data_IF_596881844880
#
_entry.id   IF_596881844880
#
_cell.length_a   1.000
_cell.length_b   1.000
_cell.length_c   1.000
_cell.angle_alpha   90.00
_cell.angle_beta   90.00
_cell.angle_gamma   90.00
#
_symmetry.space_group_name_H-M   'P 1'
#
loop_
_entity.id
_entity.type
_entity.pdbx_description
1 polymer ?
#
# COMPACT_ATOMS: atom_id res chain seq x y z
N UNK A 1 -15.87 -20.35 -19.25
CA UNK A 1 -16.37 -20.90 -18.02
C UNK A 1 -16.51 -19.89 -17.65
N UNK A 2 -17.36 -19.13 -16.40
CA UNK A 2 -16.99 -17.79 -16.25
C UNK A 2 -16.15 -18.74 -14.57
N UNK A 3 -15.41 -17.72 -13.91
CA UNK A 3 -14.36 -17.75 -12.79
C UNK A 3 -14.39 -16.79 -11.72
N UNK A 4 -13.78 -16.88 -10.66
CA UNK A 4 -14.12 -16.35 -9.80
C UNK A 4 -12.70 -15.48 -9.17
N UNK A 5 -12.46 -15.13 -8.88
CA UNK A 5 -10.95 -13.95 -8.33
C UNK A 5 -11.50 -13.09 -7.42
N UNK A 6 -10.69 -12.94 -6.12
CA UNK A 6 -10.50 -12.65 -4.76
C UNK A 6 -9.30 -11.88 -4.74
N UNK A 7 -9.28 -10.58 -4.08
CA UNK A 7 -8.54 -10.18 -3.58
C UNK A 7 -8.81 -9.14 -2.26
N UNK A 8 -8.14 -9.01 -1.08
CA UNK A 8 -8.04 -8.73 -0.05
C UNK A 8 -7.69 -7.29 0.35
N UNK A 9 -7.62 -7.00 0.95
CA UNK A 9 -7.12 -5.28 1.99
C UNK A 9 -6.71 -5.60 3.51
N UNK A 10 -6.41 -4.63 3.78
CA UNK A 10 -6.09 -4.27 5.36
C UNK A 10 -6.20 -2.62 5.89
N UNK A 11 -6.75 -2.65 7.05
CA UNK A 11 -6.96 -0.85 7.23
C UNK A 11 -5.88 -0.48 7.49
N UNK A 12 -5.51 0.96 8.20
CA UNK A 12 -4.47 1.61 8.07
C UNK A 12 -4.46 1.09 9.67
N UNK A 13 -5.07 0.68 10.52
CA UNK A 13 -5.21 0.09 12.04
C UNK A 13 -4.86 -1.52 12.29
N UNK A 14 -4.58 -2.36 10.66
CA UNK A 14 -4.49 -3.47 10.59
C UNK A 14 -2.75 -3.54 11.40
N UNK A 15 -1.94 -4.42 12.25
CA UNK A 15 -1.08 -4.79 13.00
C UNK A 15 0.17 -4.58 11.99
N UNK A 16 0.14 -5.42 10.76
CA UNK A 16 1.27 -5.28 9.69
C UNK A 16 1.37 -3.98 9.34
N UNK A 17 0.00 -2.81 8.97
CA UNK A 17 0.40 -1.75 8.35
C UNK A 17 0.05 -0.52 9.51
N UNK A 18 0.15 -0.49 10.72
CA UNK A 18 0.44 -0.08 11.99
C UNK A 18 2.68 0.03 11.70
N UNK A 19 2.98 -1.54 11.73
CA UNK A 19 4.16 -1.44 11.85
C UNK A 19 4.94 -0.89 10.64
N UNK A 20 4.04 -1.26 9.12
CA UNK A 20 4.29 -0.25 7.80
C UNK A 20 4.85 1.25 7.61
N UNK A 21 3.52 1.86 8.67
CA UNK A 21 3.55 3.36 8.53
C UNK A 21 4.29 3.59 9.82
N UNK A 22 4.71 3.24 11.09
CA UNK A 22 5.86 3.80 11.52
C UNK A 22 7.04 4.10 10.77
N UNK A 23 7.23 2.43 10.12
CA UNK A 23 8.76 2.55 9.22
C UNK A 23 8.69 3.54 8.37
N UNK A 24 7.82 3.98 7.66
CA UNK A 24 7.71 4.64 6.42
C UNK A 24 7.63 6.25 6.77
N UNK A 25 7.54 6.14 8.19
CA UNK A 25 7.74 7.62 8.90
C UNK A 25 9.10 8.21 9.10
N UNK A 26 9.59 6.79 9.79
CA UNK A 26 10.92 7.18 9.97
C UNK A 26 12.25 7.27 8.60
N UNK A 27 11.42 6.46 7.51
CA UNK A 27 12.06 7.11 6.48
C UNK A 27 11.42 8.70 5.45
N UNK A 28 10.75 8.68 5.99
CA UNK A 28 10.20 10.49 5.68
C UNK A 28 10.93 11.55 6.57
N UNK A 29 10.41 11.45 7.40
CA UNK A 29 11.56 12.23 9.01
C UNK A 29 12.89 12.41 8.21
N UNK A 30 13.66 11.51 8.24
CA UNK A 30 15.05 11.36 7.74
C UNK A 30 15.33 12.00 6.12
N UNK A 31 14.86 11.79 5.21
CA UNK A 31 14.60 12.11 4.05
C UNK A 31 14.41 13.50 4.41
N UNK A 32 13.90 13.86 5.18
CA UNK A 32 13.39 15.59 5.17
C UNK A 32 14.49 16.51 5.23
N UNK A 33 15.18 15.79 6.49
CA UNK A 33 16.45 16.60 6.53
C UNK A 33 17.83 16.61 6.10
N UNK A 34 17.84 15.10 5.71
CA UNK A 34 19.27 14.66 5.12
C UNK A 34 18.68 13.64 3.87
N UNK A 35 18.23 14.48 2.40
CA UNK A 35 17.70 13.47 1.39
C UNK A 35 18.69 12.53 1.13
N UNK A 36 19.74 12.05 0.99
CA UNK A 36 20.86 11.73 1.09
C UNK A 36 20.75 10.30 1.95
N UNK A 37 19.87 10.57 3.20
CA UNK A 37 20.01 9.22 4.04
C UNK A 37 19.85 8.02 3.42
N UNK A 38 20.24 7.05 3.84
CA UNK A 38 20.09 5.43 3.82
C UNK A 38 19.36 4.77 4.63
N UNK A 39 18.25 4.01 4.60
CA UNK A 39 17.43 3.77 5.55
C UNK A 39 17.09 2.43 5.71
N UNK A 40 17.23 1.34 6.36
CA UNK A 40 16.35 0.00 6.48
C UNK A 40 16.23 0.07 7.86
N UNK A 41 14.57 0.11 7.82
CA UNK A 41 14.02 0.25 9.20
C UNK A 41 13.00 -0.80 9.39
N UNK A 42 12.26 -2.01 9.93
CA UNK A 42 11.88 -2.62 10.36
C UNK A 42 11.44 -2.10 11.27
N UNK A 43 9.68 -2.33 12.10
CA UNK A 43 8.96 -1.96 12.65
C UNK A 43 8.45 -3.36 13.27
N UNK A 44 8.64 -3.88 15.08
CA UNK A 44 7.61 -5.16 15.23
C UNK A 44 6.47 -4.30 16.22
N UNK A 45 5.36 -4.80 15.90
CA UNK A 45 3.89 -4.21 16.83
C UNK A 45 3.40 -5.23 17.77
N UNK A 46 2.76 -5.54 19.12
CA UNK A 46 2.61 -6.07 19.63
C UNK A 46 1.79 -5.31 20.65
N UNK A 47 1.06 -6.41 21.80
CA UNK A 47 0.29 -5.79 22.83
C UNK A 47 1.69 -4.78 23.74
N UNK A 48 1.08 -3.55 23.95
CA UNK A 48 2.00 -2.67 24.63
C UNK A 48 3.16 -2.26 24.46
N UNK A 49 3.78 -2.66 23.33
CA UNK A 49 5.26 -2.61 22.48
C UNK A 49 5.66 -2.39 21.14
N UNK A 50 6.40 -1.33 20.66
CA UNK A 50 6.82 -1.47 19.67
C UNK A 50 8.36 -1.21 19.38
N UNK A 51 8.81 -2.13 18.45
CA UNK A 51 10.47 -2.35 18.06
C UNK A 51 10.39 -2.01 16.75
N UNK A 52 11.62 -1.10 17.25
CA UNK A 52 12.49 -0.34 15.51
C UNK A 52 13.74 -1.39 15.87
N UNK A 53 14.13 -1.47 14.35
CA UNK A 53 15.21 -2.25 14.48
C UNK A 53 16.41 -1.97 13.29
N UNK A 54 16.99 -2.20 12.68
CA UNK A 54 17.45 -1.90 11.20
C UNK A 54 18.57 -1.25 10.89
N UNK A 55 19.46 -0.44 9.95
CA UNK A 55 20.07 0.64 9.92
C UNK A 55 19.94 1.39 9.21
N UNK A 56 21.20 2.61 9.29
CA UNK A 56 20.32 3.69 9.03
C UNK A 56 21.98 4.69 9.05
N UNK A 57 22.01 5.43 7.48
CA UNK A 57 23.26 6.24 7.82
C UNK A 57 22.49 7.69 6.96
N UNK A 58 23.00 8.69 8.20
CA UNK A 58 22.11 9.89 7.91
C UNK A 58 22.73 11.34 8.55
N UNK A 59 22.69 12.45 8.03
CA UNK A 59 22.90 13.11 9.00
C UNK A 59 21.87 13.71 9.91
N UNK A 60 21.01 13.37 9.75
CA UNK A 60 19.49 13.67 10.58
C UNK A 60 19.63 13.06 11.60
N UNK A 61 19.31 13.90 12.61
CA UNK A 61 18.75 12.92 14.26
C UNK A 61 16.94 13.61 14.49
N UNK A 62 16.57 12.32 14.36
CA UNK A 62 14.91 12.55 14.91
C UNK A 62 14.71 11.61 15.81
N UNK A 63 13.56 11.93 16.48
CA UNK A 63 13.37 11.33 17.85
C UNK A 63 12.01 10.23 17.19
N UNK A 64 12.87 9.16 17.83
CA UNK A 64 12.00 7.28 16.69
C UNK A 64 10.84 7.41 17.34
N UNK A 65 10.85 7.64 18.71
CA UNK A 65 9.70 7.01 20.02
C UNK A 65 8.70 8.44 19.68
N UNK A 66 8.81 9.51 19.88
CA UNK A 66 7.93 10.72 19.26
C UNK A 66 7.33 10.27 17.50
N UNK A 67 8.52 9.57 16.70
CA UNK A 67 7.80 9.65 15.42
C UNK A 67 6.74 8.44 15.60
N UNK A 68 6.92 7.15 16.39
CA UNK A 68 6.26 5.80 16.43
C UNK A 68 4.96 6.34 17.29
N UNK A 69 4.69 7.14 18.12
CA UNK A 69 3.83 7.71 18.76
C UNK A 69 2.91 8.46 17.99
N UNK A 70 3.12 9.59 17.36
CA UNK A 70 2.46 10.03 16.32
C UNK A 70 1.77 9.19 15.43
N UNK A 71 2.69 8.75 14.64
CA UNK A 71 1.58 7.62 13.78
C UNK A 71 0.67 6.63 14.62
N UNK A 72 0.88 6.24 15.88
CA UNK A 72 -0.12 5.62 16.41
C UNK A 72 -1.06 5.85 16.77
N UNK A 73 -1.17 7.41 17.38
CA UNK A 73 -2.48 8.31 17.74
C UNK A 73 -3.14 9.05 16.52
N UNK A 74 -2.08 8.48 15.45
CA UNK A 74 -2.89 9.70 14.06
C UNK A 74 -3.93 8.19 13.55
N UNK A 75 -3.51 7.02 13.73
CA UNK A 75 -4.23 5.61 13.19
C UNK A 75 -5.60 6.08 14.35
N UNK A 76 -5.53 6.17 15.16
CA UNK A 76 -6.33 6.15 16.09
C UNK A 76 -6.23 4.99 17.43
N UNK A 77 -5.39 4.56 17.86
CA UNK A 77 -4.91 4.11 18.94
C UNK A 77 -4.84 4.91 20.34
N UNK A 78 -5.54 5.53 20.79
CA UNK A 78 -5.90 6.64 21.56
C UNK A 78 -6.13 6.14 22.85
N UNK A 79 -6.52 4.98 23.54
CA UNK A 79 -7.23 4.13 24.69
C UNK A 79 -6.40 3.12 24.98
N UNK A 80 -6.52 3.38 26.26
CA UNK A 80 -5.81 1.95 27.59
C UNK A 80 -6.18 1.04 27.09
N UNK A 81 -7.46 1.20 26.98
CA UNK A 81 -8.60 -0.38 26.94
C UNK A 81 -7.97 -0.99 25.50
N UNK A 82 -7.45 -0.95 24.39
CA UNK A 82 -6.88 -1.39 23.15
C UNK A 82 -5.86 -1.92 23.25
N UNK A 83 -5.20 -1.94 24.75
CA UNK A 83 -3.98 -3.04 24.98
C UNK A 83 -2.56 -2.17 24.26
N UNK A 84 -2.66 -1.36 23.42
CA UNK A 84 -1.80 -0.49 22.89
C UNK A 84 -2.51 0.78 22.30
N UNK A 85 -1.33 1.69 22.38
CA UNK A 85 -2.13 3.21 22.38
C UNK A 85 -0.64 3.94 22.41
N UNK A 86 -0.57 5.00 21.80
CA UNK A 86 0.79 5.91 21.35
C UNK A 86 1.18 6.66 22.35
N UNK A 87 0.52 6.67 23.84
CA UNK A 87 0.53 7.63 24.82
C UNK A 87 1.67 6.82 26.08
N UNK A 88 0.88 5.28 25.94
CA UNK A 88 1.55 4.57 27.24
C UNK A 88 2.24 3.25 26.74
N UNK A 89 2.19 2.96 25.14
CA UNK A 89 3.16 1.93 24.69
C UNK A 89 4.68 1.82 25.06
N UNK A 90 5.15 1.05 25.21
CA UNK A 90 7.14 0.85 25.37
C UNK A 90 7.34 0.91 23.85
N UNK A 91 8.31 2.00 23.20
CA UNK A 91 8.55 2.30 22.52
C UNK A 91 10.40 1.90 22.33
N UNK A 92 11.22 1.08 21.69
CA UNK A 92 12.33 0.05 21.72
C UNK A 92 13.08 0.58 20.28
N UNK A 93 14.18 0.85 20.46
CA UNK A 93 15.05 1.02 19.58
C UNK A 93 16.45 -0.02 19.36
N UNK A 94 16.38 -0.51 17.90
CA UNK A 94 17.89 -1.05 17.63
C UNK A 94 18.16 -0.66 16.30
N UNK A 95 18.03 0.37 16.24
CA UNK A 95 18.55 0.60 14.83
C UNK A 95 20.12 1.06 15.15
N UNK A 96 20.71 0.83 14.39
CA UNK A 96 22.16 1.23 13.90
C UNK A 96 22.83 2.06 12.92
N UNK A 97 23.83 1.61 12.89
CA UNK A 97 24.76 2.49 11.35
C UNK A 97 25.32 1.45 10.46
N UNK A 98 24.93 1.66 9.52
CA UNK A 98 24.35 0.93 8.01
C UNK A 98 26.02 0.12 7.88
N UNK A 99 26.04 -1.13 7.74
CA UNK A 99 27.76 -1.75 7.30
C UNK A 99 28.62 -0.39 6.28
N UNK A 100 29.84 -0.65 6.61
CA UNK A 100 30.44 -0.26 5.16
C UNK A 100 31.02 -1.02 4.11
N UNK A 101 30.85 -1.62 4.23
CA UNK A 101 30.88 -2.90 3.46
C UNK A 101 29.98 -3.08 2.41
N UNK A 102 28.56 -2.50 2.59
CA UNK A 102 27.82 -2.77 1.59
C UNK A 102 27.86 -1.19 0.54
N UNK A 103 27.58 -0.45 1.72
CA UNK A 103 27.89 1.23 0.95
C UNK A 103 28.93 1.24 -0.21
N UNK A 104 30.21 0.33 0.05
CA UNK A 104 31.18 0.46 -1.15
C UNK A 104 30.82 -0.23 -2.45
N UNK A 105 30.22 -1.19 -2.29
CA UNK A 105 29.25 -1.91 -3.22
C UNK A 105 28.69 -1.01 -4.23
N UNK A 106 27.87 0.00 -3.51
CA UNK A 106 26.62 1.01 -4.32
C UNK A 106 27.63 2.08 -4.58
N UNK A 107 27.40 2.91 -3.81
CA UNK A 107 28.53 4.30 -3.92
C UNK A 107 29.31 4.50 -5.11
N UNK A 108 29.50 4.74 -6.51
CA UNK A 108 30.50 5.26 -7.55
C UNK A 108 30.91 6.43 -7.57
N UNK A 109 32.27 6.60 -7.86
CA UNK A 109 32.91 8.31 -8.47
C UNK A 109 31.75 9.19 -9.13
N UNK A 110 30.75 7.90 -10.28
CA UNK A 110 30.11 9.48 -10.68
C UNK A 110 28.34 8.56 -10.41
N UNK A 111 28.09 9.22 -9.91
CA UNK A 111 26.60 9.40 -9.43
C UNK A 111 25.60 8.25 -10.08
N UNK A 112 25.31 8.63 -11.39
CA UNK A 112 24.68 7.99 -12.71
C UNK A 112 24.77 6.73 -12.55
N UNK A 113 26.11 5.99 -12.42
CA UNK A 113 26.47 4.70 -11.89
C UNK A 113 26.40 3.94 -11.07
N UNK A 114 25.28 4.86 -9.85
CA UNK A 114 24.93 3.93 -8.48
C UNK A 114 24.73 2.96 -8.48
N UNK A 115 25.05 1.82 -8.16
CA UNK A 115 24.99 0.13 -8.62
C UNK A 115 23.61 0.36 -7.93
N UNK A 116 22.78 -1.17 -8.00
CA UNK A 116 21.76 -1.20 -7.12
C UNK A 116 22.16 -1.96 -6.03
N UNK A 117 21.25 -1.69 -4.77
CA UNK A 117 21.61 -1.49 -3.43
C UNK A 117 21.39 -3.13 -2.86
N UNK A 118 20.96 -3.77 -3.75
CA UNK A 118 20.51 -5.66 -3.69
C UNK A 118 20.22 -6.14 -4.79
N UNK A 119 20.20 -7.42 -5.07
CA UNK A 119 19.98 -8.41 -5.77
C UNK A 119 18.39 -8.39 -5.84
N UNK A 120 17.95 -8.84 -7.13
CA UNK A 120 16.55 -9.23 -6.96
C UNK A 120 15.79 -8.76 -8.22
N UNK A 121 14.37 -9.58 -8.28
CA UNK A 121 13.44 -9.16 -9.57
C UNK A 121 12.18 -8.28 -9.16
N UNK A 122 11.77 -7.01 -9.66
CA UNK A 122 10.57 -6.55 -9.08
C UNK A 122 9.62 -6.24 -10.17
N UNK A 123 8.33 -6.39 -9.65
CA UNK A 123 7.47 -6.39 -10.80
C UNK A 123 6.42 -4.89 -10.93
N UNK A 124 6.10 -4.51 -12.04
CA UNK A 124 4.79 -3.73 -12.45
C UNK A 124 3.81 -4.21 -13.18
N UNK A 125 2.32 -4.03 -12.50
CA UNK A 125 1.42 -4.68 -13.07
C UNK A 125 0.39 -3.75 -13.63
N UNK A 126 -1.18 -3.52 -14.69
CA UNK A 126 -1.60 -2.50 -14.80
C UNK A 126 -2.31 -3.65 -15.11
N UNK A 127 -3.76 -3.11 -15.72
CA UNK A 127 -5.03 -3.33 -16.20
C UNK A 127 -6.21 -2.53 -16.74
N UNK A 128 -7.04 -2.15 -17.53
CA UNK A 128 -7.80 -1.37 -17.83
C UNK A 128 -9.29 -1.90 -17.32
N UNK A 129 -9.22 -2.17 -15.94
CA UNK A 129 -10.47 -2.75 -15.13
C UNK A 129 -11.02 -1.99 -14.38
N UNK A 130 -10.52 -0.81 -14.02
CA UNK A 130 -11.01 0.36 -13.44
C UNK A 130 -9.83 1.57 -13.65
N UNK A 131 -10.24 2.99 -13.49
CA UNK A 131 -9.47 4.45 -14.01
C UNK A 131 -8.34 4.24 -13.23
N UNK A 132 -7.82 3.62 -12.33
CA UNK A 132 -6.91 3.40 -10.99
C UNK A 132 -5.73 2.53 -12.41
N UNK A 133 -6.16 1.78 -12.88
CA UNK A 133 -5.46 0.71 -14.01
C UNK A 133 -5.03 -0.38 -12.80
N UNK A 134 -6.06 -0.48 -11.92
CA UNK A 134 -5.96 -1.89 -10.74
C UNK A 134 -6.82 -2.90 -11.05
N UNK A 135 -6.70 -4.37 -10.88
CA UNK A 135 -7.73 -5.06 -10.65
C UNK A 135 -8.91 -4.58 -10.15
N UNK A 136 -10.08 -4.95 -10.18
CA UNK A 136 -11.09 -4.38 -9.47
C UNK A 136 -11.32 -5.05 -8.39
N UNK A 137 -11.67 -6.39 -7.75
CA UNK A 137 -11.02 -6.72 -6.70
C UNK A 137 -10.37 -6.16 -5.27
N UNK A 138 -9.22 -5.65 -5.97
CA UNK A 138 -8.01 -4.91 -4.65
C UNK A 138 -8.72 -3.85 -5.23
N UNK A 139 -9.12 -2.84 -6.15
CA UNK A 139 -9.15 -1.71 -5.79
C UNK A 139 -10.55 -1.15 -5.22
N UNK A 140 -11.97 -2.30 -5.29
CA UNK A 140 -12.61 -2.40 -3.88
C UNK A 140 -12.06 -2.44 -2.86
N UNK A 141 -11.44 -3.92 -3.00
CA UNK A 141 -11.37 -4.34 -1.71
C UNK A 141 -10.25 -2.85 -0.36
N UNK A 142 -9.74 -1.81 -1.20
CA UNK A 142 -9.36 -0.86 -0.58
C UNK A 142 -9.67 0.10 -0.52
N UNK A 143 -11.30 0.46 -1.65
CA UNK A 143 -12.07 1.88 -1.15
C UNK A 143 -12.98 1.05 -0.32
N UNK A 144 -13.57 0.20 0.31
CA UNK A 144 -14.52 -0.42 1.41
C UNK A 144 -13.44 0.26 2.65
N UNK A 145 -12.32 -0.34 2.34
CA UNK A 145 -11.32 0.30 3.96
C UNK A 145 -11.43 1.43 4.22
N UNK A 146 -10.81 2.14 2.93
CA UNK A 146 -10.77 3.83 3.34
C UNK A 146 -12.12 4.57 3.11
N UNK A 147 -13.20 4.38 2.86
CA UNK A 147 -14.21 4.67 3.18
C UNK A 147 -14.83 4.59 4.52
N UNK A 148 -14.74 3.33 5.39
CA UNK A 148 -14.77 2.94 6.71
C UNK A 148 -13.94 3.63 7.91
N UNK A 149 -12.67 3.61 7.06
CA UNK A 149 -11.78 4.65 7.97
C UNK A 149 -12.58 5.81 8.03
N UNK A 150 -12.94 6.61 7.00
CA UNK A 150 -13.24 7.83 6.58
C UNK A 150 -14.68 8.21 7.76
N UNK A 151 -15.47 7.20 7.83
CA UNK A 151 -17.09 7.02 8.72
C UNK A 151 -16.65 7.02 9.91
N UNK A 152 -15.44 6.46 10.61
CA UNK A 152 -14.79 6.32 11.72
C UNK A 152 -14.15 7.61 12.11
N UNK A 153 -13.65 8.34 11.38
CA UNK A 153 -12.86 9.68 11.81
C UNK A 153 -14.00 10.82 11.83
N UNK A 154 -14.99 10.55 10.87
CA UNK A 154 -16.32 11.43 10.88
C UNK A 154 -16.94 11.11 12.55
N UNK A 155 -17.10 9.99 12.80
CA UNK A 155 -17.61 10.12 14.27
C UNK A 155 -19.29 10.41 14.32
N UNK A 156 -19.82 10.22 13.62
CA UNK A 156 -21.33 10.40 12.87
C UNK A 156 -22.14 9.43 12.44
N UNK A 157 -21.85 8.44 12.33
CA UNK A 157 -22.27 7.16 12.10
C UNK A 157 -21.36 5.85 12.15
N UNK A 158 -22.46 5.23 12.68
CA UNK A 158 -21.16 3.60 13.04
C UNK A 158 -19.83 4.01 14.31
N UNK A 159 -20.12 4.74 15.31
CA UNK A 159 -19.66 5.38 16.37
C UNK A 159 -18.71 4.24 17.04
N UNK A 160 -18.73 3.12 16.76
CA UNK A 160 -18.52 1.82 17.34
C UNK A 160 -17.29 1.50 16.59
N UNK A 161 -17.20 1.92 15.61
CA UNK A 161 -15.89 1.50 15.18
C UNK A 161 -14.12 1.69 15.22
N UNK A 162 -13.79 1.21 15.11
CA UNK A 162 -12.42 0.75 15.87
C UNK A 162 -11.13 1.07 14.47
N UNK A 163 -9.94 0.93 15.01
CA UNK A 163 -9.07 1.02 13.55
C UNK A 163 -8.52 0.22 12.53
N UNK A 164 -9.11 -1.40 13.36
CA UNK A 164 -8.67 -2.45 13.09
C UNK A 164 -9.96 -2.88 12.04
N UNK A 165 -9.57 -3.15 10.71
CA UNK A 165 -10.37 -3.74 9.93
C UNK A 165 -10.08 -4.69 8.54
N UNK A 166 -10.26 -6.03 7.76
CA UNK A 166 -9.98 -6.30 6.59
C UNK A 166 -11.31 -6.05 6.00
N UNK A 167 -11.15 -6.10 4.47
CA UNK A 167 -12.33 -6.39 3.62
C UNK A 167 -11.28 -7.70 2.28
N UNK A 168 -12.53 -7.91 1.73
CA UNK A 168 -12.35 -8.99 0.74
C UNK A 168 -13.15 -8.68 -0.38
N UNK A 169 -13.28 -9.20 -1.63
CA UNK A 169 -13.72 -8.74 -2.73
C UNK A 169 -13.47 -9.86 -3.72
N UNK A 170 -14.86 -10.94 -3.96
CA UNK A 170 -14.78 -11.82 -5.16
C UNK A 170 -15.80 -11.29 -5.98
N UNK A 171 -15.01 -11.34 -7.16
CA UNK A 171 -15.66 -10.73 -8.54
C UNK A 171 -15.39 -11.78 -9.75
N UNK A 172 -16.36 -11.80 -10.45
CA UNK A 172 -16.85 -12.86 -11.33
C UNK A 172 -16.49 -12.33 -12.85
N UNK A 173 -15.34 -13.20 -13.27
CA UNK A 173 -15.56 -13.08 -14.59
C UNK A 173 -15.80 -13.58 -16.00
N UNK A 174 -15.45 -13.53 -17.30
CA UNK A 174 -16.35 -13.87 -18.61
C UNK A 174 -14.93 -14.97 -18.92
N UNK A 175 -15.58 -15.47 -19.81
CA UNK A 175 -14.22 -16.51 -20.28
C UNK A 175 -12.89 -15.37 -20.89
N UNK A 176 -14.06 -14.41 -21.15
CA UNK A 176 -12.46 -13.25 -22.17
C UNK A 176 -11.73 -12.51 -21.07
N UNK A 177 -12.04 -13.12 -19.44
CA UNK A 177 -11.01 -12.01 -18.84
C UNK A 177 -11.92 -11.05 -17.84
N UNK A 178 -12.87 -10.61 -18.70
CA UNK A 178 -13.49 -9.01 -18.47
C UNK A 178 -14.76 -9.01 -17.27
N UNK A 179 -14.60 -8.69 -16.02
CA UNK A 179 -15.22 -8.33 -14.54
C UNK A 179 -16.76 -8.55 -15.31
N UNK A 180 -17.80 -8.83 -14.65
CA UNK A 180 -19.05 -9.17 -14.97
C UNK A 180 -20.17 -8.66 -13.88
N UNK A 181 -19.46 -9.01 -12.61
CA UNK A 181 -19.86 -8.66 -11.15
C UNK A 181 -19.57 -8.88 -9.68
N UNK A 182 -19.63 -8.06 -9.31
CA UNK A 182 -19.50 -8.46 -8.01
C UNK A 182 -20.05 -9.91 -7.32
N UNK A 183 -19.46 -11.21 -6.87
CA UNK A 183 -19.71 -12.16 -6.31
C UNK A 183 -20.17 -12.14 -4.80
N UNK A 184 -18.73 -11.98 -3.98
CA UNK A 184 -18.83 -11.50 -2.12
C UNK A 184 -18.08 -10.48 -2.21
N UNK A 185 -18.48 -9.82 -0.88
CA UNK A 185 -17.84 -9.13 -0.05
C UNK A 185 -18.19 -9.63 1.52
N UNK A 186 -16.01 -9.74 2.05
CA UNK A 186 -16.16 -10.04 2.97
C UNK A 186 -15.97 -8.36 3.88
N UNK A 187 -16.44 -7.90 4.75
CA UNK A 187 -15.83 -7.04 6.08
C UNK A 187 -15.72 -7.32 7.39
N UNK A 188 -14.49 -7.61 7.91
CA UNK A 188 -14.34 -7.82 9.35
C UNK A 188 -13.92 -6.31 9.87
N UNK A 189 -14.29 -5.71 10.59
CA UNK A 189 -13.86 -4.36 11.24
C UNK A 189 -13.56 -4.59 13.07
N UNK A 190 -13.04 -3.86 13.49
CA UNK A 190 -13.32 -4.04 15.15
C UNK A 190 -14.51 -3.20 15.55
N UNK A 191 -14.68 -3.11 16.31
CA UNK A 191 -15.78 -2.31 17.21
C UNK A 191 -15.70 -2.46 18.79
N UNK A 192 -15.90 -1.55 19.20
CA UNK A 192 -16.52 -1.16 20.80
C UNK A 192 -17.84 -2.37 21.46
N UNK A 193 -17.59 -2.61 22.39
CA UNK A 193 -18.87 -3.23 22.91
C UNK A 193 -20.02 -2.27 23.33
N UNK A 194 -21.41 -1.95 22.30
CA UNK A 194 -21.97 -0.79 22.23
C UNK A 194 -23.35 -1.25 22.64
N UNK A 195 -23.61 -3.02 22.68
CA UNK A 195 -24.86 -3.28 23.01
C UNK A 195 -24.81 -3.63 25.02
N UNK A 196 -24.73 -3.45 25.87
CA UNK A 196 -24.66 -4.11 27.01
C UNK A 196 -25.39 -5.13 27.20
N UNK A 197 -25.66 -6.25 27.75
CA UNK A 197 -26.03 -7.43 28.31
C UNK A 197 -26.97 -6.44 29.26
N UNK A 198 -28.59 -7.24 30.01
CA UNK A 198 -29.54 -7.02 30.31
C UNK A 198 -28.89 -7.74 31.91
N UNK A 199 -28.09 -8.33 31.71
CA UNK A 199 -27.74 -9.01 33.11
C UNK A 199 -26.28 -9.87 33.38
N UNK A 200 -26.04 -10.08 33.87
CA UNK A 200 -24.83 -10.93 34.25
C UNK A 200 -24.75 -12.45 33.71
N UNK A 201 -25.25 -12.92 32.77
CA UNK A 201 -25.89 -14.07 32.55
C UNK A 201 -25.36 -14.14 31.34
N UNK A 202 -25.10 -15.61 30.44
CA UNK A 202 -23.67 -16.14 29.43
C UNK A 202 -24.88 -15.88 28.17
N UNK A 203 -26.69 -16.29 28.11
CA UNK A 203 -27.44 -16.00 27.53
C UNK A 203 -27.79 -14.74 27.48
N UNK A 204 -27.82 -13.83 28.35
CA UNK A 204 -27.98 -12.44 28.09
C UNK A 204 -26.86 -11.48 27.47
N UNK A 205 -25.55 -12.59 27.53
CA UNK A 205 -24.31 -11.41 27.06
C UNK A 205 -24.17 -12.11 25.37
N UNK A 206 -24.67 -13.64 24.63
CA UNK A 206 -24.90 -13.97 23.50
C UNK A 206 -26.02 -13.01 22.97
N UNK A 207 -27.40 -12.65 23.82
CA UNK A 207 -27.99 -11.77 22.90
C UNK A 207 -27.63 -10.47 22.55
N UNK A 208 -27.21 -9.95 23.31
CA UNK A 208 -26.48 -8.53 22.87
C UNK A 208 -24.95 -8.88 22.32
N UNK A 209 -24.23 -10.09 22.30
CA UNK A 209 -23.65 -10.12 21.07
C UNK A 209 -24.13 -10.30 19.64
N UNK A 210 -25.36 -11.39 19.29
CA UNK A 210 -25.57 -11.17 18.47
C UNK A 210 -26.81 -9.88 17.86
N UNK A 211 -27.32 -9.08 18.96
CA UNK A 211 -27.80 -7.46 18.71
C UNK A 211 -26.71 -7.00 18.24
N UNK A 212 -25.67 -6.82 18.44
CA UNK A 212 -24.91 -6.01 17.86
C UNK A 212 -23.91 -6.57 16.46
N UNK A 213 -23.67 -7.62 16.47
CA UNK A 213 -23.54 -8.15 14.89
C UNK A 213 -24.43 -7.86 13.84
N UNK A 214 -25.66 -8.40 14.27
CA UNK A 214 -26.69 -7.84 13.48
C UNK A 214 -26.97 -6.31 12.83
N UNK A 215 -26.75 -5.54 13.90
CA UNK A 215 -26.38 -4.39 13.64
C UNK A 215 -25.47 -3.51 12.55
N UNK A 216 -24.00 -4.19 12.97
CA UNK A 216 -22.93 -3.96 12.52
C UNK A 216 -22.99 -4.46 10.72
N UNK A 217 -23.61 -5.80 10.70
CA UNK A 217 -24.03 -6.19 9.14
C UNK A 217 -25.05 -5.34 8.39
N UNK A 218 -26.91 -5.02 9.14
CA UNK A 218 -27.10 -3.72 8.62
C UNK A 218 -26.18 -2.84 8.17
N UNK A 219 -25.54 -1.97 9.27
CA UNK A 219 -25.14 -0.77 9.03
C UNK A 219 -23.56 -0.77 7.86
N UNK A 220 -22.93 -2.02 7.57
CA UNK A 220 -22.47 -2.31 6.40
C UNK A 220 -23.15 -2.39 4.77
N UNK A 221 -23.80 -2.99 5.02
CA UNK A 221 -25.28 -3.41 3.65
C UNK A 221 -25.79 -1.85 3.54
N UNK A 222 -26.08 -1.11 4.49
CA UNK A 222 -26.54 -0.11 4.46
C UNK A 222 -26.87 1.46 4.27
N UNK A 223 -25.38 1.65 4.67
CA UNK A 223 -24.59 2.55 4.92
C UNK A 223 -23.04 2.39 4.07
N UNK A 224 -21.93 1.68 4.76
CA UNK A 224 -21.00 1.43 4.45
C UNK A 224 -21.05 0.90 2.51
N UNK A 225 -21.67 0.30 2.43
CA UNK A 225 -21.86 -0.25 0.76
C UNK A 225 -22.07 0.91 0.07
N UNK A 226 -23.02 1.90 0.15
CA UNK A 226 -23.98 2.54 -0.89
C UNK A 226 -23.13 3.96 -0.73
N UNK A 227 -22.40 4.01 0.57
CA UNK A 227 -20.89 5.23 0.54
C UNK A 227 -19.86 5.34 -0.59
N UNK A 228 -19.37 3.89 -0.22
CA UNK A 228 -18.34 3.19 -1.31
C UNK A 228 -18.94 3.13 -2.95
N UNK A 229 -20.19 2.75 -3.46
CA UNK A 229 -20.45 2.88 -4.37
C UNK A 229 -20.50 4.88 -5.07
N UNK A 230 -21.00 5.45 -4.44
CA UNK A 230 -21.14 6.77 -4.45
C UNK A 230 -19.77 7.48 -4.41
N UNK A 231 -18.48 6.92 -4.37
CA UNK A 231 -17.28 7.48 -4.56
C UNK A 231 -16.65 6.85 -5.87
N UNK A 232 -17.24 5.81 -6.50
CA UNK A 232 -16.83 5.33 -7.42
C UNK A 232 -17.46 6.24 -8.71
N UNK A 233 -15.57 6.86 -9.30
CA UNK A 233 -17.04 7.52 -10.92
C UNK A 233 -16.48 6.88 -12.03
N UNK A 234 -16.65 5.61 -12.31
CA UNK A 234 -17.11 4.66 -13.20
C UNK A 234 -17.66 3.66 -13.47
N UNK A 235 -18.44 4.30 -14.04
CA UNK A 235 -19.86 3.47 -14.40
C UNK A 235 -19.39 1.91 -15.03
N UNK A 236 -18.37 1.86 -15.80
CA UNK A 236 -17.99 -0.26 -15.64
C UNK A 236 -18.10 -0.27 -13.99
N UNK A 237 -17.43 0.51 -13.45
CA UNK A 237 -16.85 -0.63 -12.13
C UNK A 237 -18.56 -0.01 -11.61
N UNK A 238 -19.14 0.67 -10.90
CA UNK A 238 -20.47 0.84 -10.60
C UNK A 238 -21.58 -0.14 -11.32
N UNK A 239 -21.31 -0.47 -12.38
CA UNK A 239 -22.51 -2.09 -12.93
C UNK A 239 -22.29 -3.28 -12.83
N UNK A 240 -20.98 -3.40 -11.99
CA UNK A 240 -20.48 -4.72 -11.53
C UNK A 240 -21.45 -4.80 -9.71
N UNK A 241 -21.90 -4.01 -9.18
CA UNK A 241 -22.86 -4.09 -7.95
C UNK A 241 -23.96 -4.54 -8.59
N UNK A 242 -24.09 -5.18 -9.43
CA UNK A 242 -25.79 -5.77 -10.33
C UNK A 242 -25.50 -7.21 -9.35
N UNK A 243 -26.80 -7.29 -9.45
CA UNK A 243 -27.74 -8.93 -8.60
C UNK A 243 -27.16 -8.94 -7.15
N UNK A 244 -27.18 -10.09 -6.97
CA UNK A 244 -27.45 -10.76 -5.89
C UNK A 244 -25.48 -10.49 -5.01
N UNK A 245 -25.51 -9.80 -4.24
CA UNK A 245 -24.13 -10.05 -3.58
C UNK A 245 -24.49 -10.68 -2.19
N UNK A 246 -23.40 -11.80 -1.85
CA UNK A 246 -22.99 -12.15 -0.68
C UNK A 246 -21.98 -11.30 0.12
N UNK A 247 -22.51 -10.94 1.38
CA UNK A 247 -21.95 -10.38 2.49
C UNK A 247 -21.54 -11.48 3.75
N UNK A 248 -20.31 -11.30 3.99
CA UNK A 248 -19.72 -11.68 5.18
C UNK A 248 -19.38 -11.15 6.36
N UNK A 249 -20.07 -10.38 7.23
CA UNK A 249 -20.08 -9.75 7.81
C UNK A 249 -19.43 -9.76 9.60
N UNK A 250 -17.75 -9.74 9.85
CA UNK A 250 -17.42 -10.41 10.92
C UNK A 250 -18.32 -11.42 11.20
N UNK A 251 -17.57 -12.74 10.59
CA UNK A 251 -18.44 -14.33 10.72
C UNK A 251 -17.59 -15.04 11.59
N UNK A 252 -16.74 -14.41 12.66
CA UNK A 252 -16.26 -15.09 13.50
C UNK A 252 -16.51 -14.44 14.37
N UNK A 253 -17.88 -13.60 14.44
CA UNK A 253 -18.68 -13.08 15.92
C UNK A 253 -17.76 -11.69 16.39
N UNK A 254 -18.09 -11.32 17.53
CA UNK A 254 -17.58 -10.18 18.00
C UNK A 254 -16.31 -10.17 17.88
N UNK A 255 -15.47 -8.73 17.37
CA UNK A 255 -13.93 -8.23 16.99
C UNK A 255 -13.90 -7.01 18.00
N UNK A 256 -13.71 -7.01 18.82
CA UNK A 256 -13.86 -6.36 20.37
C UNK A 256 -12.24 -5.90 19.99
N UNK A 257 -11.43 -6.97 20.45
CA UNK A 257 -10.44 -7.24 20.60
C UNK A 257 -9.15 -7.41 19.21
N UNK A 258 -8.68 -6.19 19.28
CA UNK A 258 -8.00 -5.94 17.73
C UNK A 258 -6.75 -5.19 17.80
N UNK A 259 -6.11 -5.01 16.67
CA UNK A 259 -4.86 -3.86 16.25
C UNK A 259 -3.80 -4.86 16.87
N UNK A 260 -2.92 -4.53 17.12
CA UNK A 260 -1.23 -4.87 18.09
C UNK A 260 -1.89 -5.81 19.15
N UNK A 261 -2.62 -5.89 19.88
CA UNK A 261 -2.65 -6.35 20.98
C UNK A 261 -3.79 -8.05 20.54
N UNK A 262 -4.69 -7.93 19.41
CA UNK A 262 -5.13 -9.06 18.98
C UNK A 262 -4.26 -9.89 18.28
N UNK A 263 -3.17 -9.37 17.16
CA UNK A 263 -2.20 -10.07 16.82
C UNK A 263 -1.09 -9.07 16.26
N UNK A 264 0.33 -9.85 16.23
CA UNK A 264 1.41 -9.10 16.11
C UNK A 264 1.70 -8.63 14.74
N UNK A 265 2.06 -7.69 14.36
CA UNK A 265 2.04 -6.86 13.50
C UNK A 265 4.06 -6.76 12.88
N UNK A 266 4.32 -6.64 11.66
CA UNK A 266 5.82 -6.41 11.30
C UNK A 266 5.60 -5.77 10.02
N UNK A 267 6.87 -5.27 9.59
CA UNK A 267 6.99 -4.47 8.23
C UNK A 267 7.17 -5.14 7.34
N UNK A 268 5.92 -4.97 6.16
CA UNK A 268 6.37 -5.81 5.03
C UNK A 268 5.60 -6.84 5.22
N UNK A 269 4.47 -7.01 5.72
CA UNK A 269 3.75 -8.80 5.47
C UNK A 269 2.45 -8.53 4.71
N UNK A 270 2.15 -7.61 4.14
CA UNK A 270 1.12 -7.12 3.29
C UNK A 270 1.18 -6.88 1.87
N UNK A 271 2.63 -7.56 1.54
CA UNK A 271 3.35 -6.91 0.29
C UNK A 271 2.13 -7.22 -1.04
N UNK A 272 1.52 -8.09 -0.86
CA UNK A 272 0.26 -8.39 -2.06
C UNK A 272 -0.68 -7.45 -1.46
N UNK A 273 -1.47 -6.96 -0.63
CA UNK A 273 -2.14 -5.48 -0.38
C UNK A 273 -1.58 -4.47 -1.30
N UNK A 274 -0.32 -4.23 -0.55
CA UNK A 274 0.42 -3.09 -1.30
C UNK A 274 0.81 -2.84 -2.74
N UNK A 275 0.25 -4.23 -3.12
CA UNK A 275 0.76 -4.25 -4.95
C UNK A 275 -0.82 -4.73 -5.67
N UNK A 276 -0.68 -5.79 -6.17
CA UNK A 276 -1.86 -6.09 -6.76
C UNK A 276 -2.52 -7.13 -6.67
N UNK A 277 -3.07 -7.09 -5.35
CA UNK A 277 -3.93 -8.19 -5.29
C UNK A 277 -4.21 -9.89 -5.35
N UNK A 278 -2.86 -9.90 -5.68
CA UNK A 278 -2.55 -11.47 -6.66
C UNK A 278 -2.84 -11.59 -8.00
N UNK A 279 -3.16 -10.85 -8.53
CA UNK A 279 -3.23 -10.78 -9.86
C UNK A 279 -1.79 -10.48 -10.87
N UNK A 280 -1.20 -9.31 -10.24
CA UNK A 280 0.34 -9.21 -10.73
C UNK A 280 1.02 -10.17 -9.90
N UNK A 281 2.41 -10.46 -10.26
CA UNK A 281 3.45 -10.95 -9.68
C UNK A 281 4.22 -10.37 -8.51
N UNK A 282 4.93 -10.49 -7.43
CA UNK A 282 5.57 -10.04 -6.68
C UNK A 282 6.95 -10.36 -6.32
N UNK A 283 8.05 -9.71 -5.93
CA UNK A 283 9.14 -10.30 -6.31
C UNK A 283 10.16 -10.46 -4.73
N UNK A 284 8.65 -10.26 -3.50
CA UNK A 284 9.27 -10.69 -2.52
C UNK A 284 9.18 -9.91 -1.75
N UNK A 285 10.14 -8.25 -2.02
CA UNK A 285 10.69 -7.78 -1.34
C UNK A 285 10.05 -6.29 -0.73
N UNK A 286 9.54 -6.30 0.22
CA UNK A 286 9.11 -5.32 1.28
C UNK A 286 9.43 -3.57 0.77
N UNK A 287 8.67 -3.14 1.00
CA UNK A 287 9.18 -1.33 0.63
C UNK A 287 9.11 -0.62 1.70
N UNK A 288 8.00 -0.82 2.64
CA UNK A 288 7.87 0.48 3.70
C UNK A 288 9.10 0.37 4.79
N UNK A 289 9.78 1.59 5.36
CA UNK A 289 10.83 1.37 6.06
C UNK A 289 12.33 1.34 4.96
N UNK A 290 12.09 1.23 4.25
CA UNK A 290 13.20 1.38 2.77
C UNK A 290 13.16 2.75 2.07
N UNK A 291 14.69 3.88 2.30
CA UNK A 291 14.97 4.65 1.18
C UNK A 291 15.01 4.11 -0.18
N UNK A 292 14.81 5.11 -1.28
CA UNK A 292 14.73 4.85 -2.97
C UNK A 292 16.23 4.11 -3.09
N UNK A 293 17.09 4.07 -2.83
CA UNK A 293 18.58 3.30 -2.83
C UNK A 293 18.28 1.51 -3.07
N UNK A 294 16.76 1.30 -2.22
CA UNK A 294 16.57 0.29 -2.37
C UNK A 294 15.52 -0.30 -3.43
N UNK A 295 16.60 -1.28 -4.30
CA UNK A 295 15.47 -1.17 -5.62
C UNK A 295 14.22 -2.44 -5.57
N UNK A 296 14.08 -3.08 -4.46
CA UNK A 296 12.73 -3.36 -3.85
C UNK A 296 11.89 -2.87 -3.90
N UNK A 297 11.94 -1.36 -3.61
CA UNK A 297 11.10 0.04 -3.88
C UNK A 297 10.64 0.75 -4.85
N UNK A 298 11.92 0.98 -5.12
CA UNK A 298 12.46 1.88 -6.12
C UNK A 298 11.58 1.44 -7.71
N UNK A 299 12.46 0.62 -7.61
CA UNK A 299 12.00 -0.54 -9.07
C UNK A 299 10.87 -1.02 -9.61
N UNK A 300 9.85 -1.21 -8.15
CA UNK A 300 8.73 -1.76 -8.20
C UNK A 300 8.31 -0.38 -8.62
N UNK A 301 8.18 0.34 -8.42
CA UNK A 301 7.70 1.88 -8.34
C UNK A 301 7.76 2.22 -10.14
N UNK A 302 8.51 2.11 -10.41
CA UNK A 302 9.32 2.63 -11.95
C UNK A 302 8.66 1.25 -12.72
N UNK A 303 8.54 0.07 -12.40
CA UNK A 303 7.50 -0.84 -13.29
C UNK A 303 6.59 -0.99 -13.01
N UNK A 304 5.86 -0.26 -12.16
CA UNK A 304 4.51 -0.07 -12.03
C UNK A 304 4.09 1.41 -13.00
N UNK A 305 5.03 2.58 -13.16
CA UNK A 305 4.92 3.64 -14.19
C UNK A 305 4.92 3.07 -15.28
N UNK A 306 5.45 2.01 -15.86
CA UNK A 306 5.79 1.59 -17.07
C UNK A 306 4.53 1.22 -17.96
N UNK A 307 4.03 -0.20 -16.85
CA UNK A 307 2.89 -0.89 -16.97
C UNK A 307 1.60 -0.11 -17.05
N UNK A 308 1.43 0.70 -15.87
CA UNK A 308 0.20 1.72 -15.96
C UNK A 308 -0.01 2.43 -17.58
N UNK A 309 1.46 2.99 -17.96
CA UNK A 309 1.72 4.18 -19.11
C UNK A 309 1.40 3.11 -20.63
N UNK A 310 1.79 2.09 -20.38
CA UNK A 310 2.30 0.77 -21.40
C UNK A 310 0.10 0.67 -21.74
N UNK A 311 -0.75 0.54 -20.58
CA UNK A 311 -1.94 0.29 -20.45
C UNK A 311 -2.68 1.41 -20.88
N UNK A 312 -2.68 2.36 -20.48
CA UNK A 312 -3.17 3.93 -20.90
C UNK A 312 -2.49 4.19 -22.13
N UNK A 313 -1.53 3.85 -23.10
CA UNK A 313 -1.16 4.61 -24.22
C UNK A 313 -2.17 3.17 -25.31
N UNK A 314 -2.35 2.50 -24.35
CA UNK A 314 -3.36 1.53 -25.78
C UNK A 314 -2.49 0.51 -25.98
N UNK A 315 -1.50 0.09 -25.87
CA UNK A 315 -0.28 -0.93 -26.22
C UNK A 315 -1.03 -2.12 -26.24
N UNK A 316 -1.79 -2.16 -24.35
CA UNK A 316 -2.83 -3.68 -24.25
C UNK A 316 -3.67 -3.15 -23.32
N UNK A 317 -4.59 -4.08 -23.04
CA UNK A 317 -5.67 -4.38 -22.07
C UNK A 317 -4.79 -4.48 -21.13
N UNK A 318 -3.72 -5.46 -20.50
CA UNK A 318 -3.02 -6.11 -19.40
C UNK A 318 -1.78 -6.10 -19.63
N UNK A 319 -1.03 -5.71 -18.53
CA UNK A 319 0.31 -5.42 -18.78
C UNK A 319 1.45 -6.06 -17.44
N UNK A 320 1.89 -7.15 -17.45
CA UNK A 320 3.08 -6.97 -16.30
C UNK A 320 4.71 -6.85 -17.34
N UNK A 321 5.47 -6.00 -16.18
CA UNK A 321 6.36 -5.71 -16.54
C UNK A 321 7.49 -6.22 -15.33
N UNK A 322 8.26 -7.20 -15.83
CA UNK A 322 9.87 -7.42 -15.09
C UNK A 322 11.10 -7.17 -14.96
N UNK A 323 11.60 -6.35 -14.01
CA UNK A 323 12.87 -5.75 -14.10
C UNK A 323 13.88 -6.58 -13.02
N UNK A 324 15.00 -6.98 -13.28
CA UNK A 324 15.79 -7.71 -12.30
C UNK A 324 17.46 -6.94 -12.37
N UNK A 325 18.15 -6.76 -10.90
CA UNK A 325 19.55 -6.56 -10.66
C UNK A 325 20.49 -7.14 -9.85
N UNK A 326 21.81 -7.18 -10.19
CA UNK A 326 22.32 -7.48 -9.51
C UNK A 326 22.84 -6.26 -8.45
N UNK A 327 23.48 -7.31 -7.47
CA UNK A 327 23.99 -6.17 -6.23
C UNK A 327 25.15 -5.56 -6.93
N UNK A 328 25.41 -4.48 -6.89
CA UNK A 328 26.30 -3.30 -6.97
C UNK A 328 26.46 -3.11 -8.23
N UNK A 329 25.57 -3.44 -9.59
CA UNK A 329 25.42 -3.48 -11.08
C UNK A 329 24.10 -1.92 -11.15
N UNK A 330 24.57 -0.98 -11.70
CA UNK A 330 23.88 0.02 -12.43
C UNK A 330 22.56 -0.55 -13.21
N UNK A 331 23.06 -0.94 -14.51
CA UNK A 331 22.18 -1.57 -15.50
C UNK A 331 21.41 -2.69 -14.92
N UNK A 332 19.93 -3.13 -15.20
CA UNK A 332 19.38 -4.12 -14.99
C UNK A 332 19.80 -5.31 -15.54
N UNK A 333 19.53 -6.68 -15.60
CA UNK A 333 19.87 -7.69 -15.37
C UNK A 333 18.95 -8.09 -17.35
N UNK A 334 17.72 -7.52 -17.25
CA UNK A 334 16.65 -7.88 -17.93
C UNK A 334 15.54 -6.75 -17.18
N UNK A 335 14.76 -6.55 -18.92
CA UNK A 335 13.41 -6.33 -18.27
C UNK A 335 12.46 -7.19 -19.26
N UNK A 336 11.39 -7.71 -18.72
CA UNK A 336 10.48 -8.94 -19.60
C UNK A 336 8.84 -7.83 -19.35
N UNK A 337 8.15 -8.12 -20.63
CA UNK A 337 7.26 -7.51 -20.93
C UNK A 337 6.34 -8.48 -21.08
N UNK A 338 5.02 -9.03 -20.59
CA UNK A 338 3.79 -9.75 -20.54
C UNK A 338 3.11 -9.25 -20.74
N UNK A 339 1.86 -9.35 -21.85
CA UNK A 339 0.56 -8.73 -22.57
C UNK A 339 -0.45 -9.30 -22.12
N UNK A 340 -0.63 -10.90 -21.63
CA UNK A 340 -1.10 -11.79 -21.35
C UNK A 340 -2.23 -12.32 -22.75
N UNK A 341 -1.70 -12.00 -23.78
CA UNK A 341 -2.01 -12.04 -25.61
C UNK A 341 -3.05 -10.99 -25.32
N UNK A 342 -3.00 -9.43 -25.00
CA UNK A 342 -4.50 -8.57 -24.82
C UNK A 342 -3.61 -7.22 -25.68
N UNK A 343 -2.47 -7.78 -26.12
CA UNK A 343 -2.07 -6.85 -27.01
C UNK A 343 -2.84 -6.03 -28.12
N UNK A 344 -2.62 -4.80 -28.68
CA UNK A 344 -3.37 -3.97 -29.49
C UNK A 344 -1.89 -3.85 -30.41
N UNK A 345 -0.72 -3.98 -30.49
CA UNK A 345 0.26 -3.60 -31.35
C UNK A 345 0.68 -5.08 -31.61
N UNK A 346 0.97 -4.96 -33.53
CA UNK A 346 1.57 -5.77 -34.05
C UNK A 346 3.27 -6.15 -33.42
N UNK A 347 3.66 -6.58 -32.08
CA UNK A 347 4.76 -6.38 -31.71
C UNK A 347 4.52 -7.73 -30.99
N UNK A 348 5.85 -8.69 -30.89
CA UNK A 348 5.43 -9.36 -29.33
C UNK A 348 6.14 -8.96 -28.45
N UNK A 349 5.92 -9.93 -27.25
CA UNK A 349 5.93 -9.15 -25.98
C UNK A 349 7.50 -8.76 -25.56
N UNK A 350 8.27 -9.88 -26.34
CA UNK A 350 10.08 -9.47 -26.66
C UNK A 350 10.10 -8.15 -27.05
N UNK A 351 9.90 -7.65 -28.46
CA UNK A 351 9.92 -6.17 -28.73
C UNK A 351 9.33 -5.22 -28.08
N UNK A 352 8.20 -5.22 -27.27
CA UNK A 352 7.98 -4.23 -26.46
C UNK A 352 8.75 -3.88 -25.76
N UNK A 353 9.51 -5.09 -24.84
CA UNK A 353 10.22 -5.40 -23.53
C UNK A 353 11.28 -4.34 -24.65
N UNK A 354 11.98 -4.54 -25.53
CA UNK A 354 13.07 -4.40 -25.98
C UNK A 354 13.11 -2.49 -26.36
N UNK A 355 12.05 -2.49 -26.65
CA UNK A 355 11.27 -0.58 -26.43
C UNK A 355 10.89 -0.04 -25.64
N UNK A 356 10.57 -0.49 -24.38
CA UNK A 356 10.23 0.07 -22.97
C UNK A 356 12.45 0.48 -22.84
N UNK A 357 12.80 -0.55 -22.97
CA UNK A 357 14.22 -0.91 -22.62
C UNK A 357 14.82 0.94 -23.01
N UNK A 358 14.40 1.08 -24.33
CA UNK A 358 14.74 2.36 -25.18
C UNK A 358 14.31 3.58 -24.39
N UNK A 359 13.24 3.51 -24.06
CA UNK A 359 12.16 4.55 -23.61
C UNK A 359 12.40 4.96 -22.14
N UNK A 360 12.58 3.70 -21.34
CA UNK A 360 13.17 4.16 -19.65
C UNK A 360 14.41 3.66 -19.64
N UNK A 361 15.29 4.60 -19.02
CA UNK A 361 16.09 4.43 -18.10
C UNK A 361 15.60 3.78 -16.26
N UNK A 362 16.30 2.42 -16.72
CA UNK A 362 15.67 2.00 -15.74
C UNK A 362 17.48 1.60 -14.30
N UNK A 363 18.35 2.31 -14.30
CA UNK A 363 19.05 2.41 -13.58
C UNK A 363 19.05 3.21 -12.10
N UNK A 364 19.34 2.64 -11.12
CA UNK A 364 18.90 2.79 -9.52
C UNK A 364 18.69 4.55 -9.34
N UNK A 365 19.71 5.44 -9.74
CA UNK A 365 19.65 6.74 -9.54
C UNK A 365 19.20 7.31 -11.02
N UNK A 366 18.54 7.00 -11.88
CA UNK A 366 17.64 7.48 -13.01
C UNK A 366 16.39 7.49 -12.67
N UNK A 367 15.98 6.21 -11.87
CA UNK A 367 14.44 5.59 -11.15
C UNK A 367 14.47 6.66 -10.15
N UNK A 368 15.31 7.27 -9.59
CA UNK A 368 15.42 8.05 -7.98
C UNK A 368 15.06 9.67 -8.64
N UNK A 369 15.31 9.98 -9.64
CA UNK A 369 15.16 11.20 -10.67
C UNK A 369 13.95 11.55 -11.04
N UNK A 370 13.86 10.47 -11.75
CA UNK A 370 12.47 10.62 -12.74
C UNK A 370 11.24 10.87 -11.50
N UNK A 371 11.33 9.70 -10.62
CA UNK A 371 10.23 9.66 -9.95
C UNK A 371 10.58 10.68 -8.81
N UNK A 372 11.31 11.41 -8.63
CA UNK A 372 11.59 12.19 -7.04
C UNK A 372 11.64 11.50 -5.85
N UNK A 373 12.34 9.98 -6.05
CA UNK A 373 11.97 9.59 -4.80
C UNK A 373 12.91 9.90 -3.67
N UNK A 374 13.36 11.01 -4.16
CA UNK A 374 14.62 11.21 -2.65
C UNK A 374 13.99 12.64 -1.28
N UNK A 375 12.56 12.37 -1.63
CA UNK A 375 11.65 13.38 -1.30
C UNK A 375 10.88 12.47 -0.08
N UNK A 376 10.79 13.33 1.19
CA UNK A 376 9.76 12.62 2.05
C UNK A 376 8.39 12.34 1.81
N UNK A 377 7.78 10.88 0.78
CA UNK A 377 6.64 10.97 0.19
C UNK A 377 6.11 9.70 0.54
N UNK A 378 6.38 8.55 1.74
CA UNK A 378 6.32 7.50 1.74
C UNK A 378 5.36 6.94 2.69
N UNK A 379 4.85 8.06 3.78
CA UNK A 379 3.99 8.04 4.65
C UNK A 379 2.79 7.59 4.38
N UNK A 380 2.38 8.54 3.43
CA UNK A 380 1.01 7.80 2.42
C UNK A 380 0.85 6.81 1.88
N UNK A 381 2.04 6.53 1.29
CA UNK A 381 1.86 4.94 0.93
C UNK A 381 1.47 3.92 1.69
N UNK A 382 1.94 4.14 2.78
CA UNK A 382 1.99 2.26 3.59
C UNK A 382 0.74 2.03 4.50
N UNK A 383 -0.47 2.64 3.59
CA UNK A 383 -1.71 2.29 3.76
C UNK A 383 -2.61 2.07 2.68
N UNK A 384 -3.80 1.20 2.56
CA UNK A 384 -4.30 0.87 1.44
C UNK A 384 -3.51 0.82 0.04
N UNK A 385 -2.76 0.44 -0.08
CA UNK A 385 -1.85 0.47 -1.08
C UNK A 385 -1.33 0.70 -1.52
N UNK A 386 -0.14 0.99 -2.11
CA UNK A 386 1.12 1.53 -2.52
C UNK A 386 1.15 2.07 -4.35
N UNK A 387 -0.07 1.55 -4.76
CA UNK A 387 -0.49 1.43 -6.80
C UNK A 387 -1.94 1.70 -6.20
N UNK A 388 -2.27 2.73 -7.90
CA UNK A 388 -3.71 3.00 -8.04
C UNK A 388 -4.32 3.93 -7.11
N UNK A 389 -3.00 5.19 -6.86
CA UNK A 389 -3.26 5.96 -6.02
C UNK A 389 -3.40 7.68 -7.45
N UNK A 390 -4.07 8.72 -6.33
CA UNK A 390 -4.15 9.80 -7.15
C UNK A 390 -2.62 10.62 -7.41
N UNK A 391 -1.66 10.62 -8.13
CA UNK A 391 -0.76 11.83 -7.59
C UNK A 391 -1.14 12.87 -7.62
N UNK A 392 -0.52 13.62 -6.36
CA UNK A 392 -1.09 15.49 -5.81
C UNK A 392 0.10 15.83 -5.33
N UNK A 393 -0.06 17.19 -5.35
CA UNK A 393 0.81 18.04 -4.70
C UNK A 393 0.46 18.20 -3.26
N UNK A 394 1.81 18.59 -2.11
CA UNK A 394 0.99 18.42 -0.68
C UNK A 394 2.19 18.93 -0.16
N UNK A 395 2.11 19.66 0.82
CA UNK A 395 3.41 20.84 1.88
C UNK A 395 2.64 20.13 3.29
N UNK A 396 4.08 19.53 3.43
CA UNK A 396 4.52 18.47 4.36
C UNK A 396 5.59 19.57 5.85
N UNK A 397 4.76 19.34 6.67
CA UNK A 397 6.08 20.20 8.11
C UNK A 397 6.58 19.42 8.81
N UNK A 398 7.98 19.32 8.66
CA UNK A 398 8.73 18.27 9.48
C UNK A 398 9.40 19.28 11.04
N UNK A 399 9.20 18.81 11.81
CA UNK A 399 9.60 19.23 13.14
C UNK A 399 10.48 18.41 14.31
N UNK A 400 11.60 19.06 14.28
CA UNK A 400 12.67 18.30 15.10
C UNK A 400 12.96 19.03 16.45
N UNK A 401 13.55 18.55 17.30
CA UNK A 401 14.18 18.79 19.15
C UNK A 401 15.70 19.45 18.61
N UNK A 402 16.18 18.86 18.02
CA UNK A 402 17.66 19.04 17.51
C UNK A 402 17.67 19.95 16.09
N UNK A 403 17.01 20.06 15.33
CA UNK A 403 17.17 20.83 14.06
C UNK A 403 16.24 22.03 13.65
N UNK A 404 16.27 22.72 12.92
CA UNK A 404 14.95 23.84 12.74
C UNK A 404 14.18 23.39 11.89
N UNK A 405 12.87 23.77 11.67
CA UNK A 405 11.59 22.68 11.42
C UNK A 405 12.26 23.27 9.90
N UNK A 406 11.41 21.86 9.04
CA UNK A 406 11.36 22.37 7.69
C UNK A 406 9.94 22.60 7.26
N UNK A 407 9.44 23.04 5.99
CA UNK A 407 8.61 22.86 5.04
C UNK A 407 8.87 22.78 3.57
N UNK A 408 8.35 21.46 3.24
CA UNK A 408 8.70 20.77 2.03
C UNK A 408 7.40 20.48 1.43
N UNK A 409 7.09 20.85 -0.25
CA UNK A 409 6.35 20.50 -1.18
C UNK A 409 6.90 19.64 -1.67
N UNK A 410 5.67 18.33 -1.92
CA UNK A 410 6.12 17.41 -2.43
C UNK A 410 5.14 16.91 -3.30
N UNK A 411 5.48 15.70 -4.19
CA UNK A 411 4.53 15.16 -5.28
C UNK A 411 4.58 13.60 -4.51
N UNK A 412 3.61 13.42 -3.96
CA UNK A 412 3.09 12.15 -3.57
C UNK A 412 2.49 10.79 -5.36
N UNK A 413 3.05 9.69 -5.10
CA UNK A 413 2.53 9.01 -6.07
C UNK A 413 3.06 9.33 -7.75
N UNK A 414 3.74 9.65 -7.55
CA UNK A 414 4.63 10.15 -9.22
C UNK A 414 4.85 9.18 -10.10
N UNK A 415 5.02 7.37 -9.53
CA UNK A 415 5.02 6.44 -10.71
C UNK A 415 3.60 6.62 -10.63
N UNK A 416 2.42 7.00 -10.06
CA UNK A 416 0.92 6.81 -10.87
C UNK A 416 0.93 7.51 -12.23
N UNK A 417 1.87 8.45 -12.44
CA UNK A 417 1.60 9.91 -13.67
C UNK A 417 1.42 9.10 -14.75
N UNK A 418 0.70 9.71 -15.77
CA UNK A 418 0.60 9.25 -16.90
C UNK A 418 1.39 10.02 -17.88
N UNK A 419 2.77 10.50 -17.72
CA UNK A 419 2.98 11.81 -18.48
C UNK A 419 4.12 10.97 -19.86
N UNK A 420 4.18 9.82 -19.80
CA UNK A 420 5.13 8.73 -21.04
C UNK A 420 3.84 8.60 -21.99
N UNK A 421 2.83 8.39 -21.91
CA UNK A 421 1.70 7.76 -22.69
C UNK A 421 1.96 8.51 -24.20
N UNK A 422 1.50 9.77 -24.75
CA UNK A 422 2.07 10.55 -25.89
C UNK A 422 3.68 9.61 -26.56
N UNK A 423 4.80 9.81 -25.45
CA UNK A 423 6.21 9.26 -25.89
C UNK A 423 6.02 8.14 -26.46
N UNK A 424 5.22 7.08 -24.95
CA UNK A 424 4.81 5.70 -25.82
C UNK A 424 3.77 5.56 -27.23
N UNK A 425 2.90 6.53 -26.99
CA UNK A 425 2.22 6.21 -28.88
C UNK A 425 3.24 6.54 -29.99
N UNK A 426 3.61 7.86 -30.05
CA UNK A 426 4.67 7.81 -30.93
C UNK A 426 5.85 6.52 -31.20
N UNK A 427 6.35 6.09 -30.16
CA UNK A 427 7.28 4.67 -30.35
C UNK A 427 6.55 3.52 -30.82
N UNK A 428 5.06 3.44 -30.21
CA UNK A 428 4.60 2.19 -31.07
C UNK A 428 3.71 2.69 -32.60
N UNK A 429 3.71 3.86 -32.84
CA UNK A 429 2.75 3.99 -33.39
C UNK A 429 1.48 4.01 -33.90
N UNK A 430 0.72 4.54 -32.24
CA UNK A 430 -0.94 4.59 -31.98
C UNK A 430 -1.14 5.43 -31.86
#
# INVERSE_FOLDING_TARGET
MAYLFTSESVSEGHPDKVADQISDAVVDELLAFDPESKVACETLVTTGQVVLAGEVKSKAYIDLQETARRVINRIGYTRSEYKFDGDSCGVFSAIHEQSADINRGVEREDPENQGAGDQGMMFGYATNETDEYLPVSLALSHRILRVLAEIRREGKVMTYLRPDSKSQVTVEYNDNGKPVRIDTIVVSTQHDEFIAPENATVEAQLEADRKMLAQIEADVKNILIPRVISTITSDKVKALFNGEIKYFVNPTGKFVIGGPHGDTGLTGRKIIVDTYGGKGAHGGGAFSGKDPSKVDRSAAYATRHIAKNLVAAGVADEVLVQVSYAIGVAKPINIFVNTYGTSHVKLTDAQIAAKVNEIFDMRPKAIENRLKLRNPIYSETAAYGHMGREPQTVTKVFTSHYMPPKTITVELFTWEKLDYVEKIKQAFNL
#
